data_IF_762372783851
#
_entry.id   IF_762372783851
#
_cell.length_a   1.000
_cell.length_b   1.000
_cell.length_c   1.000
_cell.angle_alpha   90.00
_cell.angle_beta   90.00
_cell.angle_gamma   90.00
#
_symmetry.space_group_name_H-M   'P 1'
#
loop_
_entity.id
_entity.type
_entity.pdbx_description
1 polymer ?
#
# COMPACT_ATOMS: atom_id res chain seq x y z
N UNK A 1 -8.11 -6.74 -19.68
CA UNK A 1 -7.85 -5.26 -18.29
C UNK A 1 -6.54 -5.10 -18.22
N UNK A 2 -6.86 -3.34 -17.89
CA UNK A 2 -5.33 -2.86 -18.09
C UNK A 2 -5.18 -2.60 -16.58
N UNK A 3 -3.72 -2.71 -16.40
CA UNK A 3 -3.32 -2.89 -14.98
C UNK A 3 -2.59 -1.28 -14.92
N UNK A 4 -2.39 -0.66 -13.78
CA UNK A 4 -1.38 0.10 -13.16
C UNK A 4 -0.54 -0.22 -12.28
N UNK A 5 0.71 -0.37 -13.04
CA UNK A 5 2.24 -0.31 -12.56
C UNK A 5 2.63 0.84 -11.60
N UNK A 6 2.75 0.87 -10.34
CA UNK A 6 3.47 2.05 -9.91
C UNK A 6 4.85 1.24 -9.17
N UNK A 7 5.78 2.26 -9.14
CA UNK A 7 7.19 1.87 -8.78
C UNK A 7 7.18 2.81 -7.59
N UNK A 8 7.49 1.48 -6.49
CA UNK A 8 7.27 2.25 -5.20
C UNK A 8 9.16 1.77 -4.69
N UNK A 9 9.91 1.74 -5.64
CA UNK A 9 11.67 1.55 -5.15
C UNK A 9 12.04 3.26 -4.74
N UNK A 10 13.18 2.67 -4.92
CA UNK A 10 13.82 3.93 -4.84
C UNK A 10 14.08 4.21 -3.75
N UNK A 11 15.00 5.02 -3.18
CA UNK A 11 15.32 5.45 -1.26
C UNK A 11 14.62 5.80 -0.69
N UNK A 12 14.07 5.90 0.49
CA UNK A 12 13.72 6.03 1.56
C UNK A 12 13.92 7.83 1.23
N UNK A 13 13.07 8.29 1.94
CA UNK A 13 13.29 9.88 1.85
C UNK A 13 12.74 10.31 3.48
N UNK A 14 13.80 11.28 3.75
CA UNK A 14 13.92 11.36 5.44
C UNK A 14 12.98 12.97 5.18
N UNK A 15 12.32 12.29 6.51
CA UNK A 15 11.38 13.56 6.47
C UNK A 15 12.09 14.55 7.58
N UNK A 16 12.23 15.82 7.25
CA UNK A 16 12.76 16.69 7.77
C UNK A 16 12.31 16.96 9.61
N UNK A 17 11.56 16.58 10.05
CA UNK A 17 11.13 16.83 11.28
C UNK A 17 10.91 15.16 12.36
N UNK A 18 11.43 14.02 11.02
CA UNK A 18 11.53 13.00 12.10
C UNK A 18 12.88 12.06 11.62
N UNK A 19 13.40 11.04 11.86
CA UNK A 19 14.77 10.90 12.05
C UNK A 19 14.23 9.65 11.58
N UNK A 20 13.05 9.28 11.40
CA UNK A 20 13.18 7.65 10.88
C UNK A 20 12.63 7.81 9.55
N UNK A 21 13.07 6.82 8.88
CA UNK A 21 12.67 6.58 7.24
C UNK A 21 11.59 5.95 7.00
N UNK A 22 11.14 6.54 6.10
CA UNK A 22 9.51 5.57 5.67
C UNK A 22 9.86 5.99 3.98
N UNK A 23 8.55 5.29 3.41
CA UNK A 23 9.24 5.21 2.27
C UNK A 23 7.80 6.05 1.15
N UNK A 24 8.93 6.82 0.56
CA UNK A 24 8.10 7.99 -0.04
C UNK A 24 6.00 8.07 -0.28
N UNK A 25 5.98 6.69 -0.80
CA UNK A 25 4.19 6.15 -0.81
C UNK A 25 3.60 6.08 0.65
N UNK A 26 4.36 5.92 1.75
CA UNK A 26 3.39 5.80 2.98
C UNK A 26 3.44 7.44 3.22
N UNK A 27 4.21 8.08 2.93
CA UNK A 27 3.83 9.67 3.68
C UNK A 27 2.28 10.10 3.37
N UNK A 28 1.80 10.13 4.98
CA UNK A 28 0.27 10.84 4.87
C UNK A 28 0.24 11.75 4.52
N UNK A 29 -1.20 12.11 3.74
CA UNK A 29 -1.48 13.19 3.09
C UNK A 29 -2.88 13.04 3.72
N UNK A 30 -3.30 14.04 4.68
CA UNK A 30 -4.69 13.98 5.14
C UNK A 30 -5.03 12.58 5.97
N UNK A 31 -4.53 11.89 6.72
CA UNK A 31 -4.42 10.06 6.63
C UNK A 31 -4.07 9.31 6.55
N UNK A 32 -4.14 9.68 5.01
CA UNK A 32 -3.66 8.31 4.27
C UNK A 32 -2.61 8.44 3.71
N UNK A 33 -1.99 8.02 3.12
CA UNK A 33 -0.69 7.57 2.22
C UNK A 33 -0.73 7.92 0.63
N UNK A 34 0.01 8.37 0.53
CA UNK A 34 0.32 8.95 -0.85
C UNK A 34 -0.10 8.33 -1.59
N UNK A 35 0.39 6.97 -1.75
CA UNK A 35 0.25 5.53 -2.50
C UNK A 35 -1.44 5.79 -3.16
N UNK A 36 -2.11 5.70 -1.68
CA UNK A 36 -3.40 5.28 -1.63
C UNK A 36 -4.40 6.54 -2.31
N UNK A 37 -3.70 7.69 -1.87
CA UNK A 37 -4.34 8.64 -3.02
C UNK A 37 -4.25 8.85 -4.42
N UNK A 38 -2.82 7.96 -4.67
CA UNK A 38 -2.32 7.93 -6.69
C UNK A 38 -3.75 6.61 -6.74
N UNK A 39 -3.84 5.57 -6.19
CA UNK A 39 -4.28 4.58 -6.70
C UNK A 39 -5.86 5.11 -6.67
N UNK A 40 -6.03 5.48 -5.46
CA UNK A 40 -7.61 6.25 -5.85
C UNK A 40 -8.46 6.72 -7.11
N UNK A 41 -7.18 7.90 -7.34
CA UNK A 41 -7.30 8.81 -8.87
C UNK A 41 -7.22 8.01 -9.80
N UNK A 42 -6.89 6.56 -9.72
CA UNK A 42 -6.62 5.63 -11.12
C UNK A 42 -7.64 4.98 -10.90
N UNK A 43 -8.58 4.96 -9.54
CA UNK A 43 -9.87 3.96 -9.73
C UNK A 43 -10.66 4.49 -9.84
N UNK A 44 -10.86 6.29 -10.08
CA UNK A 44 -11.83 7.07 -10.63
C UNK A 44 -12.31 6.78 -11.87
N UNK A 45 -11.01 6.61 -12.40
CA UNK A 45 -11.23 6.24 -14.11
C UNK A 45 -11.50 4.47 -14.16
N UNK A 46 -11.61 3.45 -13.27
CA UNK A 46 -11.98 2.61 -13.77
C UNK A 46 -10.92 1.44 -13.16
N UNK A 47 -9.90 1.80 -13.11
CA UNK A 47 -8.65 1.04 -13.09
C UNK A 47 -8.85 0.93 -11.42
N UNK A 48 -9.02 -0.69 -11.06
CA UNK A 48 -8.86 -1.34 -9.91
C UNK A 48 -7.94 -2.41 -9.72
N UNK A 49 -6.86 -2.63 -11.10
CA UNK A 49 -5.91 -3.38 -10.82
C UNK A 49 -4.51 -2.73 -10.80
N UNK A 50 -4.15 -3.15 -9.42
CA UNK A 50 -2.68 -2.38 -9.16
C UNK A 50 -1.62 -3.07 -8.97
N UNK A 51 -0.20 -3.47 -9.68
CA UNK A 51 0.65 -3.68 -9.43
C UNK A 51 2.11 -2.75 -8.86
N UNK A 52 2.46 -2.77 -7.53
CA UNK A 52 3.12 -2.18 -6.95
C UNK A 52 4.18 -2.96 -6.87
N UNK A 53 5.52 -2.09 -7.39
CA UNK A 53 6.94 -2.25 -7.74
C UNK A 53 7.77 -2.07 -6.86
N UNK A 54 7.59 -2.72 -5.80
CA UNK A 54 8.73 -2.60 -4.03
C UNK A 54 10.21 -2.81 -4.26
N UNK A 55 11.00 -1.79 -3.12
CA UNK A 55 12.04 -1.68 -2.96
C UNK A 55 12.18 -1.15 -1.50
N UNK A 56 12.74 -0.15 -1.46
CA UNK A 56 13.09 -0.05 -0.30
C UNK A 56 12.08 0.25 0.60
N UNK A 57 12.48 -0.86 1.91
CA UNK A 57 11.58 -0.63 3.09
C UNK A 57 9.92 -1.05 2.64
N UNK A 58 9.80 -1.71 1.54
CA UNK A 58 8.54 -2.76 0.63
C UNK A 58 8.02 -3.22 1.48
N UNK A 59 8.40 -4.14 2.54
CA UNK A 59 7.59 -4.69 3.44
C UNK A 59 6.70 -4.02 4.63
N UNK A 60 7.08 -2.60 4.49
CA UNK A 60 6.18 -1.79 5.23
C UNK A 60 4.70 -1.42 4.42
N UNK A 61 5.08 -1.62 2.98
CA UNK A 61 4.49 -1.28 2.21
C UNK A 61 3.22 -2.63 1.85
N UNK A 62 3.55 -3.68 1.75
CA UNK A 62 3.06 -4.73 1.94
C UNK A 62 1.80 -5.02 3.42
N UNK A 63 2.78 -4.25 4.57
CA UNK A 63 2.21 -4.38 5.49
C UNK A 63 0.85 -3.47 5.58
N UNK A 64 0.76 -2.56 5.14
CA UNK A 64 -0.35 -1.67 4.92
C UNK A 64 -1.56 -2.07 4.25
N UNK A 65 -1.22 -2.67 3.48
CA UNK A 65 -2.50 -3.23 2.52
C UNK A 65 -2.62 -4.82 3.20
N UNK A 66 -2.18 -5.61 3.59
CA UNK A 66 -2.35 -6.59 4.20
C UNK A 66 -2.93 -5.89 5.76
N UNK A 67 -2.80 -5.34 6.55
CA UNK A 67 -3.84 -4.63 7.43
C UNK A 67 -4.76 -3.31 7.20
N UNK A 68 -5.47 -3.43 5.95
CA UNK A 68 -5.97 -2.24 5.50
C UNK A 68 -6.92 -1.88 6.29
N UNK A 69 -7.80 -2.94 6.27
CA UNK A 69 -9.37 -2.75 7.33
C UNK A 69 -8.59 -2.05 8.59
N UNK A 70 -7.80 -2.99 9.26
CA UNK A 70 -7.68 -2.40 11.00
C UNK A 70 -6.34 -0.71 10.95
N UNK A 71 -6.12 -0.84 9.62
CA UNK A 71 -5.40 0.57 9.66
C UNK A 71 -6.60 1.74 9.36
N UNK A 72 -7.24 1.65 8.66
CA UNK A 72 -8.08 2.45 8.18
C UNK A 72 -10.07 2.14 9.07
N UNK A 73 -10.43 1.46 9.95
CA UNK A 73 -11.12 1.45 10.32
C UNK A 73 -11.24 1.08 11.49
N UNK A 74 -12.29 1.49 12.48
CA UNK A 74 -12.28 0.91 14.42
C UNK A 74 -12.47 -0.90 14.20
N UNK A 75 -12.07 -0.70 15.41
CA UNK A 75 -12.21 -2.92 15.00
C UNK A 75 -12.20 -2.79 16.81
N UNK A 76 -12.50 -4.28 16.94
CA UNK A 76 -12.47 -4.95 18.21
C UNK A 76 -12.18 -6.09 18.11
N UNK A 77 -10.81 -6.29 18.66
CA UNK A 77 -9.73 -7.63 18.84
C UNK A 77 -9.49 -8.56 20.25
N UNK A 78 -10.36 -9.35 19.94
CA UNK A 78 -10.29 -10.68 21.04
C UNK A 78 -9.34 -11.73 21.08
N UNK A 79 -8.26 -11.35 21.93
CA UNK A 79 -7.19 -11.54 21.74
C UNK A 79 -7.00 -13.13 21.88
N UNK A 80 -7.66 -13.81 22.86
CA UNK A 80 -7.46 -14.82 23.23
C UNK A 80 -8.14 -15.83 21.82
N UNK A 81 -9.08 -15.29 21.37
CA UNK A 81 -9.76 -15.96 20.24
C UNK A 81 -9.00 -15.59 18.73
N UNK A 82 -8.60 -14.90 18.88
CA UNK A 82 -7.64 -13.94 17.91
C UNK A 82 -8.86 -13.81 16.45
N UNK A 83 -9.79 -13.03 17.31
CA UNK A 83 -11.23 -12.55 16.54
C UNK A 83 -11.33 -11.37 16.27
N UNK A 84 -11.30 -10.71 15.17
CA UNK A 84 -11.58 -9.48 15.07
C UNK A 84 -12.92 -8.68 14.32
N UNK A 85 -13.80 -7.98 15.09
CA UNK A 85 -14.93 -7.33 14.61
C UNK A 85 -14.72 -5.92 14.40
N UNK A 86 -15.83 -5.87 13.40
CA UNK A 86 -15.72 -4.56 12.79
C UNK A 86 -17.06 -3.80 13.20
N UNK A 87 -17.36 -3.18 14.42
CA UNK A 87 -18.47 -2.51 14.80
C UNK A 87 -19.43 -1.93 13.72
N UNK A 88 -18.95 -1.05 12.83
CA UNK A 88 -19.51 -0.44 11.93
C UNK A 88 -19.04 -1.03 10.56
N UNK A 89 -20.10 -0.63 10.02
CA UNK A 89 -20.15 -1.32 8.28
C UNK A 89 -19.28 -0.36 7.90
N UNK A 90 -18.86 -0.74 6.91
CA UNK A 90 -17.59 -0.53 6.23
C UNK A 90 -17.00 -0.64 4.62
N UNK A 91 -16.99 0.29 3.41
CA UNK A 91 -17.01 -0.55 2.44
C UNK A 91 -15.29 -0.30 2.36
N UNK A 92 -15.00 -1.60 1.94
CA UNK A 92 -13.32 -1.34 0.97
C UNK A 92 -13.17 -1.18 -0.26
N UNK A 93 -12.31 -0.76 -0.74
CA UNK A 93 -12.16 -0.31 -2.14
C UNK A 93 -12.10 -1.68 -2.80
N UNK A 94 -12.80 -1.66 -3.84
CA UNK A 94 -12.32 -2.76 -4.84
C UNK A 94 -11.61 -3.24 -5.57
N UNK A 95 -10.33 -2.98 -4.85
CA UNK A 95 -8.92 -2.96 -5.59
C UNK A 95 -8.30 -4.00 -5.43
N UNK A 96 -7.82 -4.80 -6.14
CA UNK A 96 -6.62 -5.70 -6.12
C UNK A 96 -4.97 -5.82 -6.30
N UNK A 97 -4.39 -5.64 -5.36
CA UNK A 97 -3.35 -5.12 -5.04
C UNK A 97 -1.99 -6.11 -5.21
N UNK A 98 -1.16 -5.87 -6.23
CA UNK A 98 0.31 -7.06 -6.64
C UNK A 98 1.04 -6.33 -5.65
N UNK A 99 1.76 -7.08 -4.99
CA UNK A 99 3.20 -6.45 -4.37
C UNK A 99 4.28 -7.02 -4.96
N UNK A 100 5.08 -6.32 -5.38
CA UNK A 100 6.52 -7.36 -6.51
C UNK A 100 7.23 -6.85 -5.75
N UNK A 101 8.06 -7.70 -5.21
CA UNK A 101 9.20 -7.27 -4.94
C UNK A 101 10.58 -7.19 -5.52
N UNK A 102 11.31 -5.77 -5.97
CA UNK A 102 11.49 -5.96 -7.21
C UNK A 102 13.14 -5.38 -7.14
N UNK A 103 13.45 -4.96 -5.70
CA UNK A 103 14.70 -4.85 -5.27
C UNK A 103 15.55 -4.39 -6.45
N UNK A 104 17.37 -4.71 -6.40
CA UNK A 104 17.89 -3.91 -7.25
C UNK A 104 18.02 -5.06 -8.48
N UNK A 105 18.03 -5.97 -8.15
CA UNK A 105 18.01 -7.43 -9.44
C UNK A 105 16.68 -7.42 -9.59
N UNK A 106 15.44 -7.57 -9.07
CA UNK A 106 14.44 -7.35 -9.42
C UNK A 106 13.27 -6.11 -10.15
N UNK A 107 14.14 -5.26 -10.27
CA UNK A 107 14.07 -4.52 -11.28
C UNK A 107 13.86 -4.67 -12.60
N UNK A 108 14.60 -5.49 -13.46
CA UNK A 108 14.14 -5.62 -14.65
C UNK A 108 13.12 -6.69 -14.70
N UNK A 109 12.64 -7.53 -13.67
CA UNK A 109 11.60 -8.27 -13.60
C UNK A 109 10.21 -7.79 -13.44
N UNK A 110 10.30 -6.81 -13.04
CA UNK A 110 9.51 -5.73 -12.66
C UNK A 110 8.49 -4.99 -14.08
N UNK A 111 9.82 -4.87 -14.85
CA UNK A 111 9.66 -4.42 -16.34
C UNK A 111 9.58 -5.48 -17.09
N UNK A 112 9.95 -6.29 -16.97
CA UNK A 112 9.17 -7.72 -17.95
C UNK A 112 8.26 -8.16 -17.73
N UNK A 113 7.45 -7.69 -16.40
CA UNK A 113 6.23 -8.41 -16.14
C UNK A 113 4.89 -7.59 -16.57
N UNK A 114 5.47 -5.99 -17.11
CA UNK A 114 4.75 -5.00 -17.27
C UNK A 114 4.28 -5.25 -18.78
#
# INVERSE_FOLDING_TARGET
MTKVVILCGGEGTRLKEHTEFIPKPLVRIGGKPILWHVMKIYSHYGYQDFILCLGYKGDMIKQYFLNYETENFDFTLKLKKRAIDFPKKHEVEDWSVSCVDTGEIGRASCRERV
#
